data_IF_483777681662
#
_entry.id   IF_483777681662
#
_cell.length_a   1.000
_cell.length_b   1.000
_cell.length_c   1.000
_cell.angle_alpha   90.00
_cell.angle_beta   90.00
_cell.angle_gamma   90.00
#
_symmetry.space_group_name_H-M   'P 1'
#
loop_
_entity.id
_entity.type
_entity.pdbx_description
1 polymer ?
#
# COMPACT_ATOMS: atom_id res chain seq x y z
N UNK A 1 -28.63 6.29 -5.49
CA UNK A 1 -27.43 7.01 -4.51
C UNK A 1 -26.30 7.03 -5.17
N UNK A 2 -25.33 7.44 -4.79
CA UNK A 2 -24.01 6.71 -5.41
C UNK A 2 -23.51 5.73 -4.23
N UNK A 3 -23.49 6.27 -3.01
CA UNK A 3 -22.73 5.30 -2.11
C UNK A 3 -23.61 3.88 -1.18
N UNK A 4 -24.58 3.31 -2.17
CA UNK A 4 -25.56 2.29 -1.68
C UNK A 4 -24.89 1.26 -0.87
N UNK A 5 -23.21 0.77 -1.10
CA UNK A 5 -22.94 -0.49 -0.33
C UNK A 5 -21.49 0.21 0.54
N UNK A 6 -20.97 1.00 0.12
CA UNK A 6 -19.65 1.96 0.95
C UNK A 6 -19.56 2.93 0.29
N UNK A 7 -19.23 3.90 1.34
CA UNK A 7 -17.93 4.87 0.97
C UNK A 7 -16.11 4.97 1.84
N UNK A 8 -15.28 5.17 1.08
CA UNK A 8 -14.29 4.88 1.78
C UNK A 8 -13.54 6.21 1.32
N UNK A 9 -13.22 6.56 2.59
CA UNK A 9 -12.42 7.67 3.05
C UNK A 9 -10.91 7.68 2.45
N UNK A 10 -10.57 8.16 1.79
CA UNK A 10 -8.86 7.66 0.94
C UNK A 10 -8.10 8.83 1.30
N UNK A 11 -7.22 8.62 2.41
CA UNK A 11 -5.71 10.23 2.65
C UNK A 11 -5.23 9.44 1.98
N UNK A 12 -4.61 10.22 1.05
CA UNK A 12 -3.56 10.08 0.45
C UNK A 12 -1.91 11.38 0.33
N UNK A 13 -0.76 10.62 0.89
CA UNK A 13 0.15 11.57 1.39
C UNK A 13 0.28 12.88 0.14
N UNK A 14 0.57 12.79 -0.99
CA UNK A 14 0.85 13.65 -2.37
C UNK A 14 -0.49 13.49 -3.26
N UNK A 15 -0.68 15.25 -3.85
CA UNK A 15 -1.70 15.51 -5.08
C UNK A 15 -1.29 14.37 -6.32
N UNK A 16 -0.28 13.71 -6.37
CA UNK A 16 -0.44 12.77 -7.18
C UNK A 16 -1.40 11.47 -7.67
N UNK A 17 -1.96 12.00 -9.39
CA UNK A 17 -2.76 10.80 -9.26
C UNK A 17 -3.15 9.75 -9.52
N UNK A 18 -1.58 9.27 -9.68
CA UNK A 18 -1.71 7.69 -10.33
C UNK A 18 -2.30 6.83 -9.22
N UNK A 19 -1.87 7.04 -7.78
CA UNK A 19 -2.11 6.34 -6.96
C UNK A 19 -4.20 6.10 -6.40
N UNK A 20 -4.28 7.02 -6.51
CA UNK A 20 -6.41 6.96 -6.76
C UNK A 20 -6.93 6.97 -7.94
N UNK A 21 -6.51 6.99 -9.07
CA UNK A 21 -6.87 6.28 -9.80
C UNK A 21 -6.93 5.47 -10.09
N UNK A 22 -5.93 4.27 -9.55
CA UNK A 22 -5.97 3.55 -9.29
C UNK A 22 -7.68 2.71 -8.54
N UNK A 23 -8.25 2.90 -7.09
CA UNK A 23 -8.83 3.01 -6.55
C UNK A 23 -9.97 3.47 -7.17
N UNK A 24 -10.36 4.35 -8.25
CA UNK A 24 -11.66 4.95 -9.15
C UNK A 24 -11.43 3.98 -10.00
N UNK A 25 -10.27 3.57 -10.75
CA UNK A 25 -10.53 2.43 -11.68
C UNK A 25 -11.29 1.17 -11.46
N UNK A 26 -10.84 0.79 -10.40
CA UNK A 26 -11.32 -0.45 -9.26
C UNK A 26 -12.19 -0.74 -8.01
N UNK A 27 -13.06 0.56 -8.39
CA UNK A 27 -13.89 0.93 -7.30
C UNK A 27 -15.36 -0.02 -7.82
N UNK A 28 -15.73 -0.85 -7.18
CA UNK A 28 -17.27 -1.83 -7.53
C UNK A 28 -18.69 -0.86 -7.69
N UNK A 29 -19.13 -1.14 -7.84
CA UNK A 29 -21.07 -0.35 -8.27
C UNK A 29 -21.44 0.06 -7.06
N UNK A 30 -21.82 0.54 -6.47
CA UNK A 30 -22.08 1.27 -5.09
C UNK A 30 -21.14 1.94 -4.04
N UNK A 31 -19.84 1.70 -4.10
CA UNK A 31 -18.57 1.79 -3.68
C UNK A 31 -18.54 3.49 -4.09
N UNK A 32 -18.01 4.50 -3.49
CA UNK A 32 -17.61 6.15 -3.54
C UNK A 32 -16.47 5.72 -2.76
N UNK A 33 -15.37 6.57 -3.83
CA UNK A 33 -13.83 6.98 -3.17
C UNK A 33 -14.04 8.58 -3.02
N UNK A 34 -13.93 8.53 -1.22
CA UNK A 34 -13.45 10.15 -1.04
C UNK A 34 -12.17 10.36 -0.91
N UNK A 35 -11.28 10.85 -1.53
CA UNK A 35 -10.15 11.13 -1.79
C UNK A 35 -9.65 12.33 -0.59
N UNK A 36 -8.82 12.25 0.14
CA UNK A 36 -8.20 13.60 0.40
C UNK A 36 -6.55 13.63 0.62
N UNK A 37 -5.95 14.66 0.70
CA UNK A 37 -4.65 15.07 0.78
C UNK A 37 -3.73 15.06 1.61
N UNK A 38 -2.78 14.87 2.78
CA UNK A 38 -1.95 15.30 3.59
C UNK A 38 -1.28 16.27 2.67
N UNK A 39 -0.55 16.57 1.69
CA UNK A 39 -0.18 17.61 1.10
C UNK A 39 1.91 17.46 1.31
N UNK A 40 2.66 16.42 1.35
CA UNK A 40 3.65 16.36 1.53
C UNK A 40 4.53 17.08 0.32
N UNK A 41 5.26 18.24 0.88
CA UNK A 41 5.94 18.89 -0.35
C UNK A 41 7.53 18.64 -0.21
N UNK A 42 7.78 18.04 0.74
CA UNK A 42 9.47 17.82 0.72
C UNK A 42 9.10 15.56 1.18
N UNK A 43 10.39 15.08 0.86
CA UNK A 43 10.72 14.35 1.31
C UNK A 43 11.31 14.09 2.53
N UNK A 44 11.24 14.89 3.28
CA UNK A 44 11.96 14.81 4.84
C UNK A 44 11.63 14.47 5.54
N UNK A 45 12.17 13.36 6.55
CA UNK A 45 11.68 13.10 8.06
C UNK A 45 10.69 14.20 9.29
N UNK A 46 10.77 15.18 9.25
CA UNK A 46 10.05 15.79 9.82
C UNK A 46 9.00 16.42 9.00
N UNK A 47 8.78 16.29 8.07
CA UNK A 47 7.22 16.75 6.94
C UNK A 47 6.53 14.83 6.89
N UNK A 48 6.99 14.27 6.90
CA UNK A 48 6.59 13.15 6.85
C UNK A 48 6.09 12.98 8.89
N UNK A 49 6.79 13.29 9.26
CA UNK A 49 6.29 12.93 10.84
C UNK A 49 5.15 14.02 11.34
N UNK A 50 5.33 15.25 11.09
CA UNK A 50 3.73 16.13 10.97
C UNK A 50 2.90 15.65 10.19
N UNK A 51 2.96 14.73 9.10
CA UNK A 51 1.42 14.61 8.17
C UNK A 51 0.71 13.68 9.43
N UNK A 52 1.24 12.81 10.44
CA UNK A 52 0.38 12.34 11.33
C UNK A 52 -1.25 13.41 11.71
N UNK A 53 -0.56 14.17 12.45
CA UNK A 53 -1.54 15.35 13.02
C UNK A 53 -2.07 15.91 12.08
N UNK A 54 -1.66 15.61 10.72
CA UNK A 54 -2.90 16.05 9.44
C UNK A 54 -3.41 15.26 8.82
N UNK A 55 -3.19 13.39 8.80
CA UNK A 55 -4.02 12.87 8.71
C UNK A 55 -5.20 12.42 9.58
N UNK A 56 -4.95 13.05 10.99
CA UNK A 56 -5.77 12.50 11.86
C UNK A 56 -6.92 13.86 11.96
N UNK A 57 -6.72 14.60 11.59
CA UNK A 57 -7.81 15.99 11.19
C UNK A 57 -8.35 16.05 9.74
N UNK A 58 -7.68 15.39 9.00
CA UNK A 58 -8.23 14.20 7.78
C UNK A 58 -9.61 13.67 7.87
N UNK A 59 -9.08 12.47 8.96
CA UNK A 59 -10.16 11.79 8.99
C UNK A 59 -11.40 11.75 9.81
N UNK A 60 -11.25 13.36 10.53
CA UNK A 60 -12.06 13.40 11.31
C UNK A 60 -13.16 13.44 10.60
N UNK A 61 -12.49 14.76 9.26
CA UNK A 61 -13.42 15.74 8.40
C UNK A 61 -14.20 14.45 7.41
N UNK A 62 -13.38 13.16 6.94
CA UNK A 62 -14.08 12.33 5.82
C UNK A 62 -15.07 11.62 7.08
N UNK A 63 -14.92 11.13 8.19
CA UNK A 63 -16.13 10.89 9.66
C UNK A 63 -17.24 11.79 8.97
N UNK A 64 -17.22 12.94 9.06
CA UNK A 64 -18.65 13.70 9.01
C UNK A 64 -19.40 13.83 7.77
N UNK A 65 -18.43 13.69 6.66
CA UNK A 65 -19.02 13.61 5.28
C UNK A 65 -19.63 11.99 4.70
N UNK A 66 -19.26 11.06 6.24
CA UNK A 66 -20.19 10.19 6.00
C UNK A 66 -19.34 8.19 5.81
N UNK A 67 -18.07 8.66 5.43
CA UNK A 67 -16.97 7.79 5.14
C UNK A 67 -17.67 6.32 5.95
N UNK A 68 -17.65 5.17 5.67
CA UNK A 68 -17.42 3.66 6.67
C UNK A 68 -16.43 3.04 6.57
N UNK A 69 -15.47 3.51 6.34
CA UNK A 69 -14.02 3.34 6.63
C UNK A 69 -12.38 4.23 6.19
N UNK A 70 -11.73 4.52 6.89
CA UNK A 70 -10.64 4.88 6.42
C UNK A 70 -9.70 4.19 5.96
N UNK A 71 -8.75 4.99 4.55
CA UNK A 71 -7.49 4.31 4.27
C UNK A 71 -6.70 5.20 3.93
N UNK A 72 -5.83 5.04 4.92
CA UNK A 72 -4.47 5.79 4.93
C UNK A 72 -3.37 5.29 4.08
N UNK A 73 -2.96 6.19 3.46
CA UNK A 73 -1.51 5.81 2.38
C UNK A 73 -0.18 6.62 2.77
N UNK A 74 0.72 6.30 2.08
CA UNK A 74 1.81 6.19 2.19
C UNK A 74 2.74 5.58 3.64
N UNK A 75 3.66 5.04 2.84
CA UNK A 75 4.45 4.23 3.66
C UNK A 75 5.63 4.53 4.90
N UNK A 76 6.40 5.79 4.05
CA UNK A 76 7.70 5.89 4.68
C UNK A 76 7.03 6.93 6.40
N UNK A 77 5.95 7.46 6.55
CA UNK A 77 6.09 8.06 7.93
C UNK A 77 5.97 7.01 8.95
N UNK A 78 4.88 5.44 8.39
CA UNK A 78 4.81 4.23 9.32
C UNK A 78 6.34 3.66 9.45
N UNK A 79 7.00 3.51 8.51
CA UNK A 79 8.71 2.67 8.31
C UNK A 79 9.51 3.15 9.25
N UNK A 80 9.55 4.54 9.19
CA UNK A 80 9.95 5.47 10.36
C UNK A 80 9.90 5.69 11.52
N UNK A 81 8.56 4.56 12.07
CA UNK A 81 8.18 4.92 13.35
C UNK A 81 7.98 3.32 13.79
N UNK A 82 7.59 2.15 12.82
CA UNK A 82 7.85 0.93 13.15
C UNK A 82 6.09 0.36 13.03
N UNK A 83 6.75 -0.94 13.18
CA UNK A 83 4.11 -1.28 13.12
C UNK A 83 4.23 -1.19 14.49
N UNK A 84 4.71 -1.36 15.71
CA UNK A 84 4.00 -1.30 17.10
C UNK A 84 3.50 0.48 17.15
N UNK A 85 4.11 1.56 16.78
CA UNK A 85 3.69 2.78 16.76
C UNK A 85 2.70 2.44 15.60
N UNK A 86 2.58 2.00 14.25
CA UNK A 86 1.62 1.90 13.27
C UNK A 86 0.46 1.23 13.78
N UNK A 87 0.55 0.15 14.51
CA UNK A 87 -0.86 -0.55 15.51
C UNK A 87 -1.56 0.53 15.91
N UNK A 88 -0.82 1.15 17.55
CA UNK A 88 -1.22 1.98 18.32
C UNK A 88 -1.84 3.02 17.48
N UNK A 89 -1.05 3.97 16.77
CA UNK A 89 -2.29 5.18 16.48
C UNK A 89 -3.17 4.44 14.98
N UNK A 90 -3.16 3.64 14.78
CA UNK A 90 -4.54 3.32 13.75
C UNK A 90 -5.49 2.90 15.07
N UNK A 91 -5.63 2.15 15.95
CA UNK A 91 -6.32 1.64 17.13
C UNK A 91 -7.22 3.23 17.79
N UNK A 92 -6.38 4.27 18.13
CA UNK A 92 -6.56 5.55 18.41
C UNK A 92 -7.16 6.09 17.80
N UNK A 93 -6.93 6.63 16.39
CA UNK A 93 -7.58 7.43 15.60
C UNK A 93 -8.63 6.38 15.38
N UNK A 94 -8.64 4.90 15.10
CA UNK A 94 -10.24 4.30 14.95
C UNK A 94 -11.47 4.62 15.64
N UNK A 95 -10.91 4.47 17.38
CA UNK A 95 -11.54 4.85 18.47
C UNK A 95 -11.71 6.24 18.59
N UNK A 96 -11.49 6.94 18.40
CA UNK A 96 -11.81 8.59 17.66
C UNK A 96 -12.50 8.86 16.84
N UNK A 97 -12.59 8.07 16.14
CA UNK A 97 -13.54 8.39 15.00
C UNK A 97 -14.54 7.33 15.18
N UNK A 98 -14.44 6.53 15.85
CA UNK A 98 -15.43 5.49 15.37
C UNK A 98 -16.05 4.60 14.34
N UNK A 99 -14.84 4.51 13.24
CA UNK A 99 -14.22 4.01 12.27
C UNK A 99 -13.54 2.92 11.97
N UNK A 100 -13.29 1.50 11.26
CA UNK A 100 -11.85 1.23 10.98
C UNK A 100 -10.98 2.02 10.39
N UNK A 101 -9.88 2.04 10.46
CA UNK A 101 -8.95 2.51 9.85
C UNK A 101 -7.58 1.73 9.10
N UNK A 102 -7.33 1.98 8.17
CA UNK A 102 -6.73 0.96 7.55
C UNK A 102 -5.38 1.79 7.43
N UNK A 103 -3.61 1.01 7.90
CA UNK A 103 -3.17 1.98 7.28
C UNK A 103 -1.86 1.52 6.32
N UNK A 104 -0.86 2.29 5.94
CA UNK A 104 0.26 1.29 4.21
C UNK A 104 0.80 0.03 4.81
N UNK A 105 1.20 -0.14 6.09
CA UNK A 105 2.29 -1.27 5.89
C UNK A 105 1.88 -2.34 6.14
N UNK A 106 0.91 -2.98 7.26
CA UNK A 106 0.04 -3.72 8.12
C UNK A 106 -0.46 -4.53 6.60
N UNK A 107 -1.51 -4.37 6.29
CA UNK A 107 -2.19 -4.86 4.44
C UNK A 107 -1.27 -5.21 3.70
N UNK A 108 0.17 -4.75 3.92
CA UNK A 108 1.24 -5.54 2.58
C UNK A 108 1.46 -6.89 3.41
N UNK A 109 2.18 -6.67 4.38
CA UNK A 109 2.11 -7.79 5.09
C UNK A 109 1.51 -8.86 5.41
N UNK A 110 -0.33 -8.59 5.71
CA UNK A 110 -1.07 -9.52 6.15
C UNK A 110 -1.42 -9.98 4.53
N UNK A 111 -1.21 -9.59 3.28
CA UNK A 111 -1.72 -9.78 1.91
C UNK A 111 -0.16 -10.84 1.44
N UNK A 112 0.86 -10.62 2.01
CA UNK A 112 2.05 -11.63 1.82
C UNK A 112 1.54 -12.82 2.42
N UNK A 113 1.12 -12.53 3.94
CA UNK A 113 0.26 -13.57 4.65
C UNK A 113 -0.35 -14.66 4.07
N UNK A 114 -1.35 -13.83 3.59
CA UNK A 114 -2.67 -14.65 3.26
C UNK A 114 -2.17 -15.43 1.60
N UNK A 115 -1.06 -14.71 1.11
CA UNK A 115 -0.46 -16.08 0.18
C UNK A 115 0.30 -16.88 0.43
N UNK A 116 0.59 -17.11 1.73
CA UNK A 116 1.41 -18.21 2.06
C UNK A 116 3.34 -17.93 1.78
N UNK A 117 3.34 -16.67 1.53
CA UNK A 117 4.74 -16.38 1.42
C UNK A 117 5.64 -16.57 2.88
N UNK A 118 6.72 -16.89 1.79
CA UNK A 118 7.78 -16.77 3.43
C UNK A 118 9.06 -16.12 2.76
N UNK A 119 9.62 -15.99 1.76
CA UNK A 119 10.76 -14.96 0.98
C UNK A 119 10.02 -14.11 0.21
N UNK A 120 10.95 -13.19 0.48
CA UNK A 120 9.91 -11.93 -0.53
C UNK A 120 10.99 -10.87 -1.16
N UNK A 121 11.45 -11.18 -2.67
CA UNK A 121 12.36 -10.02 -2.86
C UNK A 121 11.25 -8.44 -3.14
N UNK A 122 11.65 -7.27 -2.49
CA UNK A 122 11.46 -6.94 -2.50
C UNK A 122 12.00 -5.55 -2.80
N UNK A 123 10.82 -4.28 -4.11
CA UNK A 123 11.01 -3.61 -5.60
C UNK A 123 10.87 -2.03 -4.47
N UNK A 124 11.58 -1.28 -4.31
CA UNK A 124 11.54 -0.25 -3.98
C UNK A 124 11.88 1.35 -5.16
N UNK A 125 11.80 2.45 -4.35
CA UNK A 125 12.64 3.38 -5.21
C UNK A 125 12.46 4.19 -3.64
N UNK A 126 13.18 3.79 -2.15
CA UNK A 126 13.41 4.18 -1.40
C UNK A 126 15.29 3.82 -1.11
N UNK A 127 15.83 4.47 -0.59
CA UNK A 127 16.89 5.07 0.19
C UNK A 127 17.36 3.60 0.99
N UNK A 128 18.96 3.34 1.85
CA UNK A 128 19.06 2.49 2.17
C UNK A 128 18.33 2.37 4.12
N UNK A 129 17.90 3.52 4.03
CA UNK A 129 17.22 4.03 5.89
C UNK A 129 16.10 3.33 5.69
N UNK A 130 15.04 3.84 5.05
CA UNK A 130 13.78 3.37 5.05
C UNK A 130 13.59 1.37 3.97
N UNK A 131 14.77 1.20 3.15
CA UNK A 131 14.87 -0.06 2.92
C UNK A 131 15.14 -0.71 3.78
N UNK A 132 16.29 -0.73 4.78
CA UNK A 132 16.29 -1.64 6.31
C UNK A 132 15.08 -1.40 6.89
N UNK A 133 14.41 -0.26 6.97
CA UNK A 133 13.11 -0.87 8.15
C UNK A 133 11.84 -1.28 7.71
N UNK A 134 11.81 -1.29 5.92
CA UNK A 134 10.73 -2.43 4.92
C UNK A 134 11.48 -3.40 5.61
N UNK A 135 12.30 -4.29 5.86
CA UNK A 135 13.04 -5.36 5.96
C UNK A 135 12.76 -5.84 7.58
N UNK A 136 12.80 -4.48 8.66
CA UNK A 136 12.81 -4.84 9.78
C UNK A 136 10.94 -5.09 9.64
N UNK A 137 10.32 -4.45 9.27
CA UNK A 137 9.08 -4.49 9.91
C UNK A 137 8.53 -5.84 9.01
N UNK A 138 9.01 -6.35 8.10
CA UNK A 138 8.66 -7.90 7.72
C UNK A 138 8.92 -8.80 8.11
N UNK A 139 10.44 -8.51 9.10
CA UNK A 139 10.93 -9.73 9.86
C UNK A 139 9.77 -9.74 11.15
N UNK A 140 9.12 -8.73 11.38
CA UNK A 140 8.36 -9.04 12.57
C UNK A 140 6.66 -10.26 12.52
N UNK A 141 6.56 -10.17 10.75
CA UNK A 141 5.75 -11.05 10.26
C UNK A 141 6.50 -12.12 9.79
N UNK A 142 7.61 -12.56 10.38
CA UNK A 142 8.40 -13.47 10.11
C UNK A 142 8.79 -13.80 8.66
N UNK A 143 8.95 -12.90 7.59
CA UNK A 143 8.99 -13.07 6.84
C UNK A 143 10.65 -12.76 5.96
N UNK A 144 11.32 -13.53 5.27
CA UNK A 144 12.79 -13.19 4.81
C UNK A 144 12.92 -12.51 3.79
N UNK A 145 13.39 -10.75 3.65
CA UNK A 145 13.26 -10.22 2.88
C UNK A 145 14.58 -10.09 2.29
N UNK A 146 14.23 -9.94 0.86
CA UNK A 146 15.82 -9.83 -0.39
C UNK A 146 15.52 -8.38 -0.78
N UNK A 147 16.10 -7.50 -0.75
CA UNK A 147 16.28 -6.06 -1.52
C UNK A 147 16.40 -6.62 -2.86
N UNK A 148 15.71 -5.97 -3.55
CA UNK A 148 16.29 -5.94 -5.59
C UNK A 148 17.33 -4.42 -5.23
N UNK A 149 18.02 -4.31 -6.29
CA UNK A 149 18.57 -3.42 -6.47
C UNK A 149 17.57 -1.68 -6.73
N UNK A 150 18.03 -0.50 -6.57
CA UNK A 150 16.85 0.37 -6.27
C UNK A 150 16.49 0.65 -8.03
N UNK A 151 15.89 0.87 -8.62
CA UNK A 151 14.93 1.63 -9.62
C UNK A 151 15.74 2.87 -9.33
N UNK A 152 17.32 3.14 -10.65
CA UNK A 152 17.88 3.93 -10.32
C UNK A 152 17.27 5.04 -12.01
N UNK A 153 16.19 5.58 -11.47
CA UNK A 153 15.88 6.89 -12.39
C UNK A 153 17.02 7.81 -12.03
N UNK A 154 17.62 8.93 -13.33
CA UNK A 154 18.14 9.84 -13.47
C UNK A 154 17.87 10.88 -12.52
N UNK A 155 18.33 11.32 -11.21
CA UNK A 155 18.07 12.64 -10.56
C UNK A 155 17.86 12.20 -8.84
N UNK A 156 18.42 13.54 -8.38
CA UNK A 156 19.01 13.78 -6.88
C UNK A 156 18.37 12.91 -5.74
N UNK A 157 18.90 11.94 -5.27
CA UNK A 157 18.44 11.44 -4.17
C UNK A 157 18.12 12.12 -3.17
N UNK A 158 17.23 12.15 -2.08
CA UNK A 158 16.17 12.89 -0.98
C UNK A 158 17.77 12.48 -0.08
N UNK A 159 18.24 11.03 0.21
CA UNK A 159 18.56 10.50 0.89
C UNK A 159 17.61 9.43 1.55
N UNK A 160 16.42 9.93 1.58
CA UNK A 160 15.06 8.55 1.81
C UNK A 160 14.61 8.03 0.84
N UNK A 161 14.69 8.37 -0.42
CA UNK A 161 14.44 7.86 -2.05
C UNK A 161 15.84 8.05 -2.45
N UNK A 162 16.11 6.91 -3.35
CA UNK A 162 16.82 6.74 -4.39
C UNK A 162 16.58 7.26 -6.02
N UNK A 163 15.15 8.14 -5.85
CA UNK A 163 15.44 8.39 -7.31
C UNK A 163 13.93 9.66 -6.64
N UNK A 164 13.73 10.84 -7.31
CA UNK A 164 13.06 12.57 -6.98
C UNK A 164 11.05 11.41 -7.36
N UNK A 165 10.68 12.44 -6.40
CA UNK A 165 9.31 11.86 -6.64
C UNK A 165 8.73 12.42 -7.95
N UNK A 166 9.29 13.15 -8.77
CA UNK A 166 8.86 13.77 -10.11
C UNK A 166 9.37 12.50 -11.21
N UNK A 167 10.45 12.12 -10.91
CA UNK A 167 10.99 11.27 -11.71
C UNK A 167 9.81 10.02 -11.81
N UNK A 168 9.59 9.43 -10.41
CA UNK A 168 8.85 8.35 -10.15
C UNK A 168 7.59 8.29 -11.19
N UNK A 169 7.35 9.96 -11.81
CA UNK A 169 5.65 10.17 -12.73
C UNK A 169 6.04 9.39 -14.11
N UNK A 170 7.43 9.31 -14.12
CA UNK A 170 7.84 8.97 -15.61
C UNK A 170 7.82 7.06 -15.54
N UNK A 171 7.80 6.49 -14.77
CA UNK A 171 8.00 5.21 -14.68
C UNK A 171 6.36 4.62 -14.90
N UNK A 172 7.16 3.91 -15.91
CA UNK A 172 5.84 3.28 -16.55
C UNK A 172 5.94 1.94 -15.97
N UNK A 173 4.71 0.86 -16.03
CA UNK A 173 4.56 -0.44 -15.60
C UNK A 173 5.23 -1.36 -16.41
N UNK A 174 5.89 -0.59 -17.72
CA UNK A 174 7.12 -1.70 -18.51
C UNK A 174 8.45 -1.52 -17.83
N UNK A 175 8.95 -0.12 -16.97
CA UNK A 175 10.14 -0.47 -16.34
C UNK A 175 9.89 -1.20 -14.85
N UNK A 176 8.96 -1.00 -14.59
CA UNK A 176 8.49 -2.05 -13.36
C UNK A 176 8.92 -3.47 -13.34
N UNK A 177 8.40 -3.83 -14.66
CA UNK A 177 7.95 -5.39 -15.38
C UNK A 177 9.30 -5.41 -15.24
N UNK A 178 10.42 -4.52 -16.22
CA UNK A 178 12.18 -4.91 -16.85
C UNK A 178 12.80 -5.54 -15.67
N UNK A 179 12.16 -4.35 -14.63
CA UNK A 179 13.24 -4.15 -13.08
C UNK A 179 12.94 -5.30 -12.58
N UNK A 180 12.36 -5.70 -12.29
CA UNK A 180 11.54 -6.75 -11.63
C UNK A 180 12.49 -8.11 -12.14
N UNK A 181 12.10 -8.27 -13.22
CA UNK A 181 12.34 -9.49 -14.76
C UNK A 181 13.90 -9.66 -14.15
N UNK A 182 14.71 -8.60 -14.11
CA UNK A 182 16.05 -8.41 -13.99
C UNK A 182 16.65 -8.92 -13.29
N UNK A 183 15.87 -8.66 -11.96
CA UNK A 183 16.52 -8.98 -10.47
C UNK A 183 16.04 -10.07 -10.10
N UNK A 184 15.20 -10.23 -10.38
CA UNK A 184 14.69 -11.84 -9.95
C UNK A 184 15.04 -13.24 -10.30
N UNK A 185 16.03 -12.92 -11.72
CA UNK A 185 16.68 -13.95 -12.57
C UNK A 185 17.93 -14.31 -11.56
N UNK A 186 18.43 -13.00 -10.56
CA UNK A 186 19.56 -13.47 -9.58
C UNK A 186 19.02 -13.85 -8.46
N UNK A 187 17.46 -14.10 -8.08
CA UNK A 187 16.86 -14.32 -6.76
C UNK A 187 15.91 -15.39 -6.70
N UNK A 188 16.23 -16.39 -6.88
CA UNK A 188 15.97 -17.64 -7.83
C UNK A 188 15.14 -18.71 -5.90
N UNK A 189 15.67 -18.11 -5.03
CA UNK A 189 14.58 -19.03 -3.87
C UNK A 189 13.62 -17.62 -3.24
N UNK A 190 13.29 -16.76 -3.61
CA UNK A 190 12.26 -15.80 -3.65
C UNK A 190 10.51 -16.70 -4.05
N UNK A 191 9.67 -16.78 -3.00
CA UNK A 191 8.53 -17.06 -3.37
C UNK A 191 7.45 -15.73 -3.72
N UNK A 192 7.88 -14.66 -3.83
CA UNK A 192 6.81 -13.15 -3.92
C UNK A 192 7.84 -12.27 -4.23
N UNK A 193 7.59 -11.10 -4.93
CA UNK A 193 7.59 -10.10 -5.32
C UNK A 193 6.58 -9.20 -4.29
N UNK A 194 7.40 -8.15 -3.43
CA UNK A 194 6.57 -7.21 -3.01
C UNK A 194 7.28 -5.89 -3.73
N UNK A 195 6.05 -5.21 -4.57
CA UNK A 195 5.67 -3.59 -5.13
C UNK A 195 5.52 -2.87 -4.42
N UNK A 196 6.89 -2.31 -3.56
CA UNK A 196 6.36 -0.99 -2.50
C UNK A 196 5.98 0.66 -3.29
N UNK A 197 4.91 1.37 -2.59
CA UNK A 197 4.92 2.48 -2.84
C UNK A 197 3.84 2.95 -4.03
N UNK A 198 3.23 3.84 -4.24
CA UNK A 198 1.78 3.96 -5.07
C UNK A 198 2.64 5.27 -6.06
N UNK A 199 4.13 5.31 -5.98
CA UNK A 199 4.55 6.73 -7.01
C UNK A 199 4.59 6.24 -8.45
N UNK A 200 5.00 4.85 -8.20
CA UNK A 200 5.20 4.06 -9.47
C UNK A 200 4.04 3.40 -10.03
N UNK A 201 3.65 3.55 -11.40
CA UNK A 201 2.29 2.76 -11.92
C UNK A 201 2.76 1.11 -11.92
N UNK A 202 2.31 0.49 -11.09
CA UNK A 202 3.02 -0.97 -11.00
C UNK A 202 1.87 -2.14 -11.62
N UNK A 203 0.28 -1.52 -11.39
CA UNK A 203 -0.85 -2.46 -11.80
C UNK A 203 -0.91 -2.88 -13.32
N UNK A 204 -0.59 -2.68 -13.97
CA UNK A 204 -0.56 -3.84 -15.49
C UNK A 204 0.56 -4.67 -15.16
N UNK A 205 1.59 -3.97 -14.37
CA UNK A 205 2.89 -5.02 -14.20
C UNK A 205 2.60 -6.27 -13.55
N UNK A 206 1.91 -6.45 -12.97
CA UNK A 206 1.49 -7.85 -11.85
C UNK A 206 1.21 -8.56 -12.73
N UNK A 207 -0.07 -9.27 -13.48
CA UNK A 207 -0.58 -10.07 -13.97
C UNK A 207 0.48 -11.00 -15.06
N UNK A 208 1.62 -9.75 -15.89
CA UNK A 208 2.69 -10.13 -16.78
C UNK A 208 4.06 -11.02 -15.88
N UNK A 209 3.83 -10.40 -14.73
CA UNK A 209 5.52 -11.20 -13.43
C UNK A 209 4.62 -11.91 -12.93
N UNK A 210 3.37 -11.99 -12.81
CA UNK A 210 3.11 -13.78 -12.14
C UNK A 210 2.96 -14.84 -13.01
N UNK A 211 2.41 -14.41 -14.55
CA UNK A 211 1.99 -15.17 -15.49
C UNK A 211 3.66 -15.87 -16.21
N UNK A 212 4.36 -14.57 -16.27
CA UNK A 212 5.38 -14.94 -17.42
C UNK A 212 6.89 -15.70 -16.00
N UNK A 213 6.68 -15.09 -14.78
CA UNK A 213 7.78 -15.99 -13.95
C UNK A 213 7.17 -16.56 -12.89
N UNK A 214 5.99 -16.83 -13.08
CA UNK A 214 5.55 -18.06 -11.98
C UNK A 214 5.52 -17.44 -10.40
N UNK A 215 5.12 -16.38 -10.38
CA UNK A 215 6.01 -16.01 -9.10
C UNK A 215 4.58 -14.72 -8.91
N UNK A 216 4.48 -15.09 -7.23
CA UNK A 216 2.86 -14.28 -6.73
C UNK A 216 3.49 -12.31 -6.52
N UNK A 217 2.81 -11.61 -6.50
CA UNK A 217 3.33 -10.30 -6.93
C UNK A 217 2.12 -9.68 -5.75
N UNK A 218 2.91 -9.19 -4.38
CA UNK A 218 2.11 -7.99 -3.52
C UNK A 218 2.26 -6.48 -4.39
N UNK A 219 1.62 -5.74 -4.83
CA UNK A 219 1.92 -4.24 -4.92
C UNK A 219 1.10 -3.75 -3.83
N UNK A 220 1.81 -2.71 -3.00
CA UNK A 220 1.08 -1.50 -1.55
C UNK A 220 0.13 -1.00 -1.69
N UNK A 221 -0.61 -0.76 -3.25
CA UNK A 221 -1.77 -0.35 -3.32
C UNK A 221 -3.13 -1.50 -3.23
N UNK A 222 -2.11 -2.35 -3.95
CA UNK A 222 -3.51 -3.41 -4.37
C UNK A 222 -3.78 -3.92 -2.76
N UNK A 223 -3.03 -4.45 -2.32
CA UNK A 223 -2.62 -5.10 -0.47
C UNK A 223 -3.87 -3.82 0.23
N UNK A 224 -3.15 -2.26 0.37
CA UNK A 224 -4.26 -1.66 0.74
C UNK A 224 -5.79 -1.35 0.23
N UNK A 225 -6.12 -1.81 -0.72
CA UNK A 225 -7.20 -1.88 -1.29
C UNK A 225 -8.19 -3.36 -0.84
N UNK A 226 -7.07 -4.22 -0.96
CA UNK A 226 -7.74 -5.58 -0.45
C UNK A 226 -8.72 -6.23 0.38
N UNK A 227 -7.81 -5.38 1.55
CA UNK A 227 -7.75 -5.33 3.03
C UNK A 227 -9.35 -4.58 3.24
N UNK A 228 -9.26 -3.48 2.69
CA UNK A 228 -10.12 -2.67 2.50
C UNK A 228 -11.47 -2.89 2.21
N UNK A 229 -11.88 -3.43 0.98
CA UNK A 229 -12.73 -4.02 1.05
C UNK A 229 -13.14 -5.52 1.45
N UNK A 230 -11.89 -6.43 2.10
CA UNK A 230 -12.26 -7.09 3.05
C UNK A 230 -13.11 -6.69 4.34
N UNK A 231 -12.76 -5.76 4.79
CA UNK A 231 -12.98 -5.26 6.13
C UNK A 231 -14.40 -4.95 5.81
N UNK A 232 -15.10 -3.96 4.90
CA UNK A 232 -16.42 -4.02 4.75
C UNK A 232 -17.39 -5.04 3.70
N UNK A 233 -16.33 -6.25 3.67
CA UNK A 233 -16.74 -7.68 3.45
C UNK A 233 -17.43 -7.47 1.64
N UNK A 234 -17.23 -6.67 1.17
CA UNK A 234 -17.06 -6.11 -0.58
C UNK A 234 -16.18 -7.27 -0.96
N UNK A 235 -17.11 -8.58 -1.69
CA UNK A 235 -16.09 -9.04 -3.08
C UNK A 235 -15.64 -8.20 -3.98
N UNK A 236 -14.89 -7.92 -4.01
CA UNK A 236 -14.37 -7.58 -5.47
C UNK A 236 -13.18 -7.54 -6.48
N UNK A 237 -13.18 -8.89 -7.09
CA UNK A 237 -12.56 -9.55 -7.73
C UNK A 237 -12.22 -8.41 -9.07
N UNK A 238 -10.59 -8.08 -8.94
CA UNK A 238 -9.95 -7.18 -9.81
C UNK A 238 -9.26 -7.40 -11.07
N UNK A 239 -9.98 -7.33 -12.23
CA UNK A 239 -9.01 -8.20 -13.47
C UNK A 239 -7.89 -6.71 -13.78
N UNK A 240 -6.53 -8.14 -13.25
CA UNK A 240 -5.37 -7.16 -13.73
C UNK A 240 -4.94 -7.18 -12.32
N UNK A 241 -5.11 -7.11 -11.53
CA UNK A 241 -5.02 -7.07 -9.59
C UNK A 241 -4.22 -8.55 -9.75
N UNK A 242 -3.95 -9.26 -10.18
CA UNK A 242 -3.17 -10.52 -10.08
C UNK A 242 -3.76 -11.40 -8.83
N UNK A 243 -3.02 -12.12 -8.46
CA UNK A 243 -4.18 -13.24 -7.88
C UNK A 243 -4.30 -12.77 -6.45
N UNK A 244 -3.67 -12.02 -5.78
CA UNK A 244 -4.50 -11.59 -4.41
C UNK A 244 -5.52 -10.61 -4.55
N UNK A 245 -5.63 -9.72 -5.54
CA UNK A 245 -7.08 -9.42 -5.94
C UNK A 245 -7.84 -10.39 -6.94
N UNK A 246 -7.91 -11.71 -7.01
CA UNK A 246 -9.01 -12.63 -7.71
C UNK A 246 -10.24 -12.66 -6.81
N UNK A 247 -10.12 -12.44 -5.87
CA UNK A 247 -11.38 -13.13 -4.47
C UNK A 247 -11.30 -14.58 -3.89
N UNK A 248 -9.86 -15.16 -4.56
CA UNK A 248 -9.02 -16.36 -3.63
C UNK A 248 -9.02 -16.42 -2.23
N UNK A 249 -8.33 -15.13 -1.94
CA UNK A 249 -7.67 -14.87 -0.48
C UNK A 249 -8.41 -14.06 0.24
N UNK A 250 -7.67 -14.44 1.53
CA UNK A 250 -8.69 -13.41 2.95
C UNK A 250 -7.67 -13.62 3.68
N UNK A 251 -7.73 -12.20 4.71
CA UNK A 251 -7.05 -11.96 5.25
C UNK A 251 -6.78 -13.71 6.60
N UNK A 252 -5.96 -13.45 7.60
CA UNK A 252 -6.36 -14.28 8.62
C UNK A 252 -7.11 -13.81 9.74
N UNK A 253 -8.04 -14.49 10.32
CA UNK A 253 -9.25 -14.10 11.13
C UNK A 253 -8.26 -13.56 12.12
N UNK A 254 -9.16 -12.68 12.86
CA UNK A 254 -8.82 -11.78 14.29
C UNK A 254 -7.68 -10.65 14.18
N UNK A 255 -7.53 -10.37 12.76
CA UNK A 255 -6.74 -9.04 12.86
C UNK A 255 -7.03 -7.50 13.02
N UNK A 256 -8.41 -7.51 12.27
CA UNK A 256 -9.16 -6.64 11.99
C UNK A 256 -10.16 -6.19 12.86
N UNK A 257 -10.34 -5.35 13.60
CA UNK A 257 -12.13 -5.50 14.03
C UNK A 257 -13.05 -5.06 12.93
N UNK A 258 -14.35 -6.42 13.00
CA UNK A 258 -15.03 -6.53 12.07
C UNK A 258 -15.96 -5.04 12.28
N UNK A 259 -16.75 -4.68 11.02
CA UNK A 259 -17.49 -3.45 11.40
C UNK A 259 -18.55 -3.76 12.62
N UNK A 260 -18.53 -2.87 13.43
CA UNK A 260 -19.82 -2.63 14.83
C UNK A 260 -21.18 -3.50 13.34
N UNK A 261 -21.85 -4.45 13.74
CA UNK A 261 -22.87 -4.78 13.08
C UNK A 261 -24.27 -3.81 13.70
N UNK A 262 -24.37 -3.23 12.28
CA UNK A 262 -25.48 -2.45 12.10
C UNK A 262 -26.90 -2.61 13.05
#
# INVERSE_FOLDING_TARGET
>A
MVAWRARIGLIKPTHRGKSFAYWYKHAPEGVEIVPTFIGFRSERRESFLEGFKKAEALAVQLREVGCDIISVSGTPPFLLKGLDFERQWAADLSEKIGLPVVTPMEPHAIALQALGVRKVAVATYYGNELNRAIVDYFSRFGFQSELMPGLSMTGESSGLYTTSLVALDEVSYRDVYRHCKQALAKMPTVDAVYINGGGWDAAPAIEYLERDLKIKVVWALAAEMWLTYHILKIENPVPGGGVLLSGNYVPAAGRYPSMPSA
#
